data_IF_055686736703
#
_entry.id   IF_055686736703
#
_cell.length_a   1.000
_cell.length_b   1.000
_cell.length_c   1.000
_cell.angle_alpha   90.00
_cell.angle_beta   90.00
_cell.angle_gamma   90.00
#
_symmetry.space_group_name_H-M   'P 1'
#
loop_
_entity.id
_entity.type
_entity.pdbx_description
1 polymer ?
#
# COMPACT_ATOMS: atom_id res chain seq x y z
N UNK A 1 -15.87 -1.50 -0.55
CA UNK A 1 -14.77 -0.15 -1.12
C UNK A 1 -15.79 0.90 -1.91
N UNK A 2 -16.08 2.07 -1.83
CA UNK A 2 -16.71 3.30 -2.68
C UNK A 2 -15.74 4.16 -2.51
N UNK A 3 -14.71 3.84 -3.62
CA UNK A 3 -14.15 4.69 -4.35
C UNK A 3 -15.26 5.60 -5.16
N UNK A 4 -14.19 6.80 -5.56
CA UNK A 4 -14.79 7.60 -6.55
C UNK A 4 -14.63 6.93 -8.20
N UNK A 5 -14.00 6.19 -8.39
CA UNK A 5 -14.01 5.34 -9.60
C UNK A 5 -15.59 4.98 -9.92
N UNK A 6 -16.71 4.41 -8.75
CA UNK A 6 -17.79 3.89 -9.31
C UNK A 6 -18.62 4.55 -9.71
N UNK A 7 -18.70 5.68 -10.10
CA UNK A 7 -19.24 6.40 -10.99
C UNK A 7 -18.65 6.21 -12.28
N UNK A 8 -17.67 6.82 -12.32
CA UNK A 8 -16.70 6.50 -13.66
C UNK A 8 -17.44 4.55 -14.65
N UNK A 9 -17.54 4.07 -13.61
CA UNK A 9 -17.48 2.14 -13.86
C UNK A 9 -19.03 2.29 -14.06
N UNK A 10 -19.94 2.94 -13.24
CA UNK A 10 -21.53 2.33 -13.33
C UNK A 10 -22.38 3.75 -14.36
N UNK A 11 -21.81 5.16 -14.47
CA UNK A 11 -22.24 5.86 -14.99
C UNK A 11 -21.75 6.62 -16.50
N UNK A 12 -21.83 5.48 -17.34
CA UNK A 12 -21.29 5.70 -18.85
C UNK A 12 -22.65 6.09 -19.51
N UNK A 13 -23.08 7.34 -20.38
CA UNK A 13 -24.44 7.67 -20.25
C UNK A 13 -24.81 7.15 -21.54
N UNK A 14 -26.23 5.79 -21.38
CA UNK A 14 -26.93 5.09 -22.21
C UNK A 14 -26.53 3.71 -21.86
N UNK A 15 -25.68 3.59 -20.76
CA UNK A 15 -25.39 2.34 -20.28
C UNK A 15 -27.04 1.53 -19.34
N UNK A 16 -27.29 0.52 -19.55
CA UNK A 16 -28.28 -0.30 -18.67
C UNK A 16 -27.46 -0.35 -17.17
N UNK A 17 -29.07 0.58 -16.56
CA UNK A 17 -28.58 0.23 -14.96
C UNK A 17 -28.21 -0.96 -13.86
N UNK A 18 -27.00 -0.62 -13.68
CA UNK A 18 -26.06 -2.55 -13.38
C UNK A 18 -25.29 -3.06 -14.24
N UNK A 19 -25.22 -2.43 -15.53
CA UNK A 19 -23.87 -3.23 -16.36
C UNK A 19 -22.64 -2.46 -15.85
N UNK A 20 -21.74 -2.82 -15.39
CA UNK A 20 -20.47 -1.91 -15.13
C UNK A 20 -19.69 -1.92 -16.96
N UNK A 21 -19.29 -0.82 -17.11
CA UNK A 21 -18.54 -0.61 -18.33
C UNK A 21 -17.37 -1.27 -18.10
N UNK A 22 -16.68 -2.08 -18.59
CA UNK A 22 -15.68 -3.00 -18.84
C UNK A 22 -14.43 -2.12 -18.55
N UNK A 23 -14.18 -1.50 -19.85
CA UNK A 23 -13.41 -0.45 -19.94
C UNK A 23 -12.69 0.38 -18.88
N UNK A 24 -13.59 1.09 -18.01
CA UNK A 24 -13.43 1.91 -17.07
C UNK A 24 -13.23 0.58 -15.65
N UNK A 25 -14.13 -0.34 -15.94
CA UNK A 25 -13.26 -1.07 -14.80
C UNK A 25 -11.90 -1.81 -14.70
N UNK A 26 -11.24 -2.13 -16.20
CA UNK A 26 -10.20 -2.17 -16.69
C UNK A 26 -8.99 -1.25 -16.24
N UNK A 27 -9.28 -0.27 -16.49
CA UNK A 27 -8.64 1.07 -16.07
C UNK A 27 -8.40 1.11 -14.50
N UNK A 28 -9.82 1.13 -13.72
CA UNK A 28 -9.74 1.20 -12.42
C UNK A 28 -8.79 0.30 -11.66
N UNK A 29 -8.74 -1.05 -12.20
CA UNK A 29 -7.33 -2.16 -11.79
C UNK A 29 -6.14 -2.45 -12.36
N UNK A 30 -6.03 -1.50 -13.58
CA UNK A 30 -4.81 -0.96 -13.72
C UNK A 30 -4.09 -0.31 -13.39
N UNK A 31 -4.82 1.06 -12.38
CA UNK A 31 -4.43 2.58 -11.66
C UNK A 31 -4.06 1.34 -10.45
N UNK A 32 -4.89 0.64 -9.94
CA UNK A 32 -4.63 0.41 -8.66
C UNK A 32 -3.77 -0.54 -8.59
N UNK A 33 -3.00 -1.48 -9.39
CA UNK A 33 -2.27 -2.33 -9.86
C UNK A 33 -0.90 -1.27 -10.06
N UNK A 34 -0.56 -0.27 -10.82
CA UNK A 34 -0.03 0.69 -10.78
C UNK A 34 0.75 1.43 -9.58
N UNK A 35 -0.51 1.78 -8.58
CA UNK A 35 0.04 2.08 -6.95
C UNK A 35 0.61 1.27 -7.07
N UNK A 36 -0.09 -0.36 -6.51
CA UNK A 36 0.75 -1.16 -5.68
C UNK A 36 1.90 -1.51 -6.22
N UNK A 37 2.27 -1.72 -7.32
CA UNK A 37 3.75 -1.91 -8.28
C UNK A 37 4.47 -0.68 -7.58
N UNK A 38 4.29 0.71 -7.83
CA UNK A 38 5.42 2.00 -8.04
C UNK A 38 5.34 2.03 -6.05
N UNK A 39 4.31 1.92 -5.02
CA UNK A 39 4.60 1.31 -3.96
C UNK A 39 5.63 0.40 -3.53
N UNK A 40 5.81 -0.87 -3.96
CA UNK A 40 6.29 -1.77 -3.93
C UNK A 40 5.48 -2.89 -2.76
N UNK A 41 4.26 -2.54 -2.50
CA UNK A 41 3.06 -3.05 -2.34
C UNK A 41 2.77 -4.80 -2.92
N UNK A 42 3.19 -4.96 -4.07
CA UNK A 42 3.10 -6.29 -4.86
C UNK A 42 4.35 -6.39 -5.76
N UNK A 43 4.72 -7.66 -5.30
CA UNK A 43 6.07 -8.28 -6.05
C UNK A 43 5.68 -9.08 -7.13
N UNK A 44 6.39 -8.77 -8.34
CA UNK A 44 5.75 -10.06 -9.65
C UNK A 44 7.16 -10.93 -9.59
N UNK A 45 6.76 -12.01 -9.60
CA UNK A 45 7.71 -13.23 -9.22
C UNK A 45 8.39 -13.33 -10.91
N UNK A 46 9.47 -13.91 -10.48
CA UNK A 46 10.52 -13.35 -12.04
C UNK A 46 10.61 -12.26 -12.66
N UNK A 47 10.07 -11.13 -12.00
CA UNK A 47 10.57 -10.10 -12.70
C UNK A 47 11.58 -8.94 -11.83
N UNK A 48 12.78 -8.73 -12.63
CA UNK A 48 14.05 -8.00 -12.60
C UNK A 48 13.23 -6.49 -11.78
N UNK A 49 13.11 -5.54 -12.12
CA UNK A 49 12.46 -4.55 -11.52
C UNK A 49 11.57 -4.49 -10.49
N UNK A 50 10.05 -5.56 -10.32
CA UNK A 50 9.39 -5.65 -9.58
C UNK A 50 9.15 -6.95 -8.75
N UNK A 51 10.67 -7.40 -8.72
CA UNK A 51 11.09 -8.73 -7.80
C UNK A 51 11.09 -8.40 -6.47
N UNK A 52 10.69 -9.83 -5.98
CA UNK A 52 10.55 -9.65 -4.35
C UNK A 52 11.91 -9.33 -4.03
N UNK A 53 12.52 -8.22 -3.92
CA UNK A 53 14.17 -8.22 -3.36
C UNK A 53 14.41 -8.95 -2.24
N UNK A 54 13.24 -9.56 -1.34
CA UNK A 54 13.77 -10.10 0.18
C UNK A 54 14.26 -11.51 -0.49
N UNK A 55 13.41 -12.16 -1.92
CA UNK A 55 13.99 -13.45 -2.21
C UNK A 55 15.63 -13.54 -2.70
N UNK A 56 15.97 -12.47 -2.56
CA UNK A 56 17.57 -12.49 -2.96
C UNK A 56 18.39 -12.13 -1.57
N UNK A 57 18.35 -12.01 -0.46
CA UNK A 57 18.90 -12.12 0.82
C UNK A 57 19.42 -13.28 0.56
N UNK A 58 21.10 -12.67 1.03
CA UNK A 58 21.98 -14.09 1.94
C UNK A 58 21.70 -14.69 2.87
N UNK A 59 21.46 -15.84 2.43
CA UNK A 59 21.32 -16.65 4.26
C UNK A 59 22.46 -17.93 4.66
N UNK A 60 22.50 -18.00 5.72
CA UNK A 60 23.50 -19.39 6.52
C UNK A 60 24.58 -18.26 6.09
N UNK A 61 25.72 -19.54 5.45
CA UNK A 61 27.40 -19.44 5.67
C UNK A 61 27.54 -17.96 4.64
N UNK A 62 26.61 -18.24 3.31
CA UNK A 62 26.76 -16.29 2.97
C UNK A 62 26.54 -15.45 3.89
N UNK A 63 25.67 -14.81 4.21
CA UNK A 63 25.42 -14.14 5.19
C UNK A 63 26.64 -13.53 5.96
N UNK A 64 27.04 -14.87 6.98
CA UNK A 64 27.80 -15.15 8.11
C UNK A 64 29.37 -14.29 7.43
N UNK A 65 29.62 -15.02 6.55
CA UNK A 65 31.10 -14.41 5.09
C UNK A 65 30.85 -13.00 5.10
N UNK A 66 29.73 -12.48 4.74
CA UNK A 66 29.26 -11.12 4.18
C UNK A 66 29.12 -9.94 5.67
N UNK A 67 28.39 -10.47 6.29
CA UNK A 67 27.98 -9.90 7.20
C UNK A 67 28.98 -8.55 8.02
N UNK A 68 30.00 -9.23 8.52
CA UNK A 68 31.20 -8.11 9.12
C UNK A 68 31.42 -6.47 7.58
N UNK A 69 31.51 -7.30 6.59
CA UNK A 69 31.88 -6.03 5.81
C UNK A 69 31.16 -5.48 5.27
N UNK A 70 29.30 -5.80 5.39
CA UNK A 70 28.18 -5.53 4.87
C UNK A 70 27.75 -4.20 6.56
N UNK A 71 28.15 -4.60 8.15
CA UNK A 71 28.11 -3.80 9.28
C UNK A 71 28.74 -2.87 9.08
N UNK A 72 29.87 -2.48 8.68
CA UNK A 72 31.27 -1.98 8.32
C UNK A 72 30.72 -1.08 7.12
N UNK A 73 30.54 -1.43 6.16
CA UNK A 73 29.94 -0.22 4.74
C UNK A 73 28.86 0.57 5.56
N UNK A 74 27.70 0.03 6.37
CA UNK A 74 26.80 0.26 6.70
C UNK A 74 26.72 1.19 7.72
N UNK A 75 28.09 1.06 8.87
CA UNK A 75 28.37 1.91 10.01
C UNK A 75 27.62 1.35 10.95
N UNK A 76 27.06 -0.06 11.01
CA UNK A 76 26.19 -0.51 11.89
C UNK A 76 27.00 -1.58 13.04
N UNK A 77 26.82 -1.70 14.54
CA UNK A 77 27.40 -2.75 14.97
C UNK A 77 26.79 -3.76 14.38
N UNK A 78 27.34 -5.09 15.61
CA UNK A 78 27.13 -6.56 15.31
C UNK A 78 25.94 -6.95 16.26
N UNK A 79 26.04 -6.00 16.82
CA UNK A 79 24.74 -6.16 17.68
C UNK A 79 23.69 -6.14 17.77
N UNK A 80 22.64 -6.51 17.15
CA UNK A 80 21.26 -5.87 16.42
C UNK A 80 20.23 -5.57 18.02
N UNK A 81 20.28 -6.23 18.84
CA UNK A 81 18.96 -5.69 19.83
C UNK A 81 18.49 -4.42 20.11
N UNK A 82 19.99 -3.19 20.90
CA UNK A 82 19.11 -2.23 20.70
C UNK A 82 18.79 -1.37 19.97
N UNK A 83 19.32 -1.47 18.99
CA UNK A 83 19.19 -0.90 17.66
C UNK A 83 17.55 -1.32 16.76
N UNK A 84 17.23 -2.18 16.50
CA UNK A 84 16.18 -2.95 16.52
C UNK A 84 14.85 -2.41 17.66
N UNK A 85 15.14 -2.35 19.14
CA UNK A 85 14.48 -2.03 20.19
C UNK A 85 14.20 -0.68 19.87
N UNK A 86 14.74 0.29 19.33
CA UNK A 86 14.61 1.76 19.05
C UNK A 86 13.82 1.97 17.62
N UNK A 87 14.15 1.13 16.93
CA UNK A 87 13.01 0.71 15.49
C UNK A 87 11.49 0.19 15.94
N UNK A 88 11.74 -0.88 16.69
CA UNK A 88 10.74 -1.50 16.91
C UNK A 88 9.51 0.03 18.06
N UNK A 89 10.01 0.67 19.30
CA UNK A 89 9.59 1.70 19.64
C UNK A 89 8.90 2.81 18.80
N UNK A 90 9.76 3.33 17.81
CA UNK A 90 9.68 4.51 16.67
C UNK A 90 8.33 3.67 16.24
N UNK A 91 8.37 3.10 15.53
CA UNK A 91 7.28 2.23 14.28
C UNK A 91 5.96 2.24 15.37
N UNK A 92 5.73 1.66 16.53
CA UNK A 92 5.06 1.31 17.61
C UNK A 92 4.47 2.77 18.06
N UNK A 93 5.05 3.86 18.24
CA UNK A 93 4.54 4.97 18.63
C UNK A 93 3.85 5.74 17.63
N UNK A 94 4.62 5.75 16.19
CA UNK A 94 3.61 6.11 14.44
C UNK A 94 2.65 5.55 14.61
N UNK A 95 2.73 3.76 14.58
CA UNK A 95 1.54 3.51 14.35
C UNK A 95 0.22 3.86 15.52
N UNK A 96 0.43 3.84 16.88
CA UNK A 96 -0.67 4.50 17.43
C UNK A 96 -0.79 5.64 17.31
N UNK A 97 -0.12 6.64 16.85
CA UNK A 97 -0.18 7.80 16.59
C UNK A 97 -1.14 8.10 15.36
N UNK A 98 -0.71 7.25 14.31
CA UNK A 98 -1.79 7.65 13.39
C UNK A 98 -3.10 6.75 13.35
N UNK A 99 -3.35 5.65 14.59
CA UNK A 99 -4.84 5.95 14.91
C UNK A 99 -5.65 6.69 15.78
N UNK A 100 -5.20 7.57 15.58
CA UNK A 100 -5.73 9.38 16.91
C UNK A 100 -6.34 9.68 15.58
N UNK A 101 -5.58 10.06 14.08
CA UNK A 101 -6.15 10.91 13.05
C UNK A 101 -6.50 10.11 12.23
N UNK A 102 -8.35 9.76 13.20
CA UNK A 102 -9.25 9.28 12.28
C UNK A 102 -9.26 9.86 10.88
N UNK A 103 -9.41 9.34 9.68
CA UNK A 103 -9.99 9.90 8.23
C UNK A 103 -10.81 10.51 8.82
N UNK A 104 -11.31 12.14 8.43
CA UNK A 104 -12.76 12.43 8.47
C UNK A 104 -13.33 11.42 7.34
N UNK A 105 -14.50 10.70 7.86
CA UNK A 105 -15.42 10.47 7.11
C UNK A 105 -15.90 11.59 6.86
N UNK A 106 -16.18 11.70 5.18
CA UNK A 106 -16.60 12.84 4.51
C UNK A 106 -18.27 12.60 4.92
N UNK A 107 -18.45 13.52 5.23
CA UNK A 107 -20.04 13.55 6.07
C UNK A 107 -20.69 14.08 4.64
N UNK A 108 -21.46 12.85 4.39
CA UNK A 108 -22.37 13.65 2.95
C UNK A 108 -23.63 14.36 3.28
N UNK A 109 -23.79 15.45 2.73
CA UNK A 109 -24.73 16.44 3.26
C UNK A 109 -26.26 15.95 3.07
N UNK A 110 -26.90 15.76 4.40
CA UNK A 110 -28.70 15.30 4.21
C UNK A 110 -28.89 16.33 3.41
N UNK A 111 -30.03 15.48 2.44
CA UNK A 111 -30.82 15.95 1.51
C UNK A 111 -31.99 16.80 2.51
N UNK A 112 -32.57 17.96 2.09
CA UNK A 112 -33.52 18.26 2.51
C UNK A 112 -34.97 17.48 2.47
N UNK A 113 -35.87 17.84 3.43
CA UNK A 113 -36.87 17.30 3.45
C UNK A 113 -37.77 17.40 2.33
N UNK A 114 -38.15 17.09 1.25
CA UNK A 114 -39.10 17.12 0.52
C UNK A 114 -40.43 17.23 1.06
N UNK A 115 -40.74 19.00 1.35
CA UNK A 115 -42.33 18.99 1.78
C UNK A 115 -43.05 19.27 0.29
N UNK A 116 -43.83 17.85 0.64
CA UNK A 116 -45.30 17.96 0.56
C UNK A 116 -45.96 18.60 0.65
N UNK A 117 -46.49 19.92 -0.23
CA UNK A 117 -47.96 20.91 -0.46
C UNK A 117 -47.58 21.73 -1.55
#
# INVERSE_FOLDING_TARGET
MTGSWRRLVFAAPGAEPGLADKAAYSFCVLEHLHRALRRRDVCARGGDRWGDPRAELLAGDRWESAQPTVLTALGLEAEPAAHLAELASALHGARRAGVGRGMPVRGDPRPPPCGVS
#
